data_IF_792174110413
#
_entry.id   IF_792174110413
#
_cell.length_a   1.000
_cell.length_b   1.000
_cell.length_c   1.000
_cell.angle_alpha   90.00
_cell.angle_beta   90.00
_cell.angle_gamma   90.00
#
_symmetry.space_group_name_H-M   'P 1'
#
loop_
_entity.id
_entity.type
_entity.pdbx_description
1 polymer ?
#
# COMPACT_ATOMS: atom_id res chain seq x y z
N UNK A 1 -14.81 -10.67 -19.94
CA UNK A 1 -15.20 -10.13 -20.97
C UNK A 1 -17.15 -10.12 -21.07
N UNK A 2 -17.44 -11.37 -20.80
CA UNK A 2 -19.19 -11.40 -20.39
C UNK A 2 -19.56 -10.86 -19.27
N UNK A 3 -18.87 -10.61 -18.14
CA UNK A 3 -19.28 -9.93 -16.91
C UNK A 3 -19.78 -8.33 -16.64
N UNK A 4 -18.35 -7.86 -17.77
CA UNK A 4 -18.16 -6.21 -17.93
C UNK A 4 -18.90 -5.91 -18.72
N UNK A 5 -18.93 -6.31 -20.26
CA UNK A 5 -19.41 -6.25 -21.31
C UNK A 5 -21.24 -5.35 -21.04
N UNK A 6 -21.63 -6.06 -20.29
CA UNK A 6 -23.30 -5.60 -19.84
C UNK A 6 -23.17 -4.19 -19.02
N UNK A 7 -22.74 -4.14 -18.02
CA UNK A 7 -22.44 -2.94 -17.30
C UNK A 7 -21.52 -1.68 -17.71
N UNK A 8 -20.55 -2.11 -18.58
CA UNK A 8 -20.17 -0.73 -19.86
C UNK A 8 -20.99 -0.36 -20.65
N UNK A 9 -21.64 -1.29 -21.35
CA UNK A 9 -22.69 -0.99 -23.10
C UNK A 9 -24.25 -0.30 -21.50
N UNK A 10 -24.64 -0.64 -20.69
CA UNK A 10 -25.30 0.10 -20.20
C UNK A 10 -24.78 1.63 -19.87
N UNK A 11 -23.87 1.84 -18.91
CA UNK A 11 -23.53 2.97 -18.27
C UNK A 11 -22.90 3.98 -20.19
N UNK A 12 -23.06 3.52 -20.85
CA UNK A 12 -22.46 3.73 -22.50
C UNK A 12 -23.87 4.93 -23.07
N UNK A 13 -24.82 3.61 -22.63
CA UNK A 13 -26.26 3.80 -23.27
C UNK A 13 -26.75 5.01 -22.51
N UNK A 14 -26.82 4.85 -21.59
CA UNK A 14 -26.75 5.99 -20.24
C UNK A 14 -26.60 7.33 -20.33
N UNK A 15 -25.40 7.38 -20.65
CA UNK A 15 -24.53 8.43 -21.27
C UNK A 15 -24.86 9.05 -22.50
N UNK A 16 -25.39 8.30 -23.15
CA UNK A 16 -25.76 8.55 -24.68
C UNK A 16 -27.28 9.18 -24.76
N UNK A 17 -27.49 8.73 -24.24
CA UNK A 17 -29.34 8.93 -23.82
C UNK A 17 -29.37 10.32 -23.31
N UNK A 18 -28.86 10.62 -22.03
CA UNK A 18 -28.25 12.04 -21.47
C UNK A 18 -28.20 12.84 -22.59
N UNK A 19 -27.22 12.68 -23.32
CA UNK A 19 -26.62 13.69 -24.75
C UNK A 19 -27.58 13.57 -25.47
N UNK A 20 -28.71 12.83 -25.81
CA UNK A 20 -29.46 13.10 -26.87
C UNK A 20 -30.30 13.84 -26.33
N UNK A 21 -31.22 13.63 -25.04
CA UNK A 21 -31.52 14.52 -24.50
C UNK A 21 -31.56 15.96 -24.50
N UNK A 22 -30.82 16.13 -23.89
CA UNK A 22 -29.52 17.43 -23.40
C UNK A 22 -29.92 18.35 -25.10
N UNK A 23 -29.22 17.26 -25.94
CA UNK A 23 -28.90 17.90 -27.24
C UNK A 23 -30.62 18.73 -27.67
N UNK A 24 -31.88 17.96 -27.27
CA UNK A 24 -33.14 18.52 -28.14
C UNK A 24 -33.85 19.36 -27.11
N UNK A 25 -33.40 19.51 -25.80
CA UNK A 25 -34.00 20.83 -25.38
C UNK A 25 -33.26 21.72 -25.25
N UNK A 26 -32.63 21.86 -25.97
CA UNK A 26 -31.70 22.96 -26.47
C UNK A 26 -31.69 23.31 -27.72
N UNK A 27 -32.69 22.19 -28.92
CA UNK A 27 -32.92 22.70 -29.99
C UNK A 27 -34.81 23.11 -29.47
N UNK A 28 -35.12 22.69 -29.00
CA UNK A 28 -36.72 23.15 -28.25
C UNK A 28 -36.41 24.65 -28.06
N UNK A 29 -35.60 24.78 -27.24
CA UNK A 29 -35.62 25.81 -26.19
C UNK A 29 -34.71 27.05 -27.59
N UNK A 30 -33.88 26.42 -28.45
CA UNK A 30 -33.39 27.62 -29.48
C UNK A 30 -35.15 28.14 -30.66
N UNK A 31 -35.85 27.02 -30.54
CA UNK A 31 -36.98 26.80 -31.92
C UNK A 31 -38.00 28.01 -31.21
N UNK A 32 -38.09 27.75 -30.02
CA UNK A 32 -39.30 29.08 -29.09
C UNK A 32 -38.37 30.49 -29.21
N UNK A 33 -37.18 30.51 -29.89
CA UNK A 33 -36.75 32.48 -29.75
C UNK A 33 -37.43 32.77 -30.77
N UNK A 34 -38.21 32.09 -32.05
CA UNK A 34 -38.94 32.58 -33.33
C UNK A 34 -39.76 33.72 -33.02
N UNK A 35 -39.12 34.97 -32.29
CA UNK A 35 -40.80 36.60 -32.88
C UNK A 35 -39.47 37.20 -33.09
N UNK A 36 -39.50 37.84 -34.03
CA UNK A 36 -39.24 39.23 -34.65
C UNK A 36 -38.75 40.29 -33.62
N UNK A 37 -37.72 39.93 -33.04
CA UNK A 37 -36.66 41.62 -32.55
C UNK A 37 -34.97 41.21 -32.25
N UNK A 38 -34.26 41.75 -32.68
CA UNK A 38 -32.53 41.04 -32.92
C UNK A 38 -31.76 41.39 -31.19
N UNK A 39 -32.36 42.06 -30.62
CA UNK A 39 -31.74 42.77 -29.16
C UNK A 39 -32.53 41.36 -28.47
N UNK A 40 -33.26 41.63 -28.12
CA UNK A 40 -34.23 40.00 -27.62
C UNK A 40 -33.88 39.11 -27.72
N UNK A 41 -33.74 38.66 -29.18
CA UNK A 41 -32.97 37.26 -29.00
C UNK A 41 -31.78 36.86 -28.37
N UNK A 42 -30.83 37.84 -28.55
CA UNK A 42 -29.42 37.58 -28.04
C UNK A 42 -29.19 36.91 -26.27
N UNK A 43 -30.08 37.98 -25.74
CA UNK A 43 -30.47 38.01 -24.38
C UNK A 43 -31.26 36.33 -23.78
N UNK A 44 -32.38 36.15 -24.51
CA UNK A 44 -32.85 34.60 -24.30
C UNK A 44 -31.84 33.65 -25.11
N UNK A 45 -30.87 33.55 -25.78
CA UNK A 45 -30.20 32.95 -26.35
C UNK A 45 -29.26 32.29 -25.37
N UNK A 46 -28.22 33.58 -24.64
CA UNK A 46 -27.62 33.60 -23.48
C UNK A 46 -28.41 32.77 -22.15
N UNK A 47 -29.57 33.61 -21.82
CA UNK A 47 -30.54 32.40 -20.57
C UNK A 47 -30.44 31.18 -21.12
N UNK A 48 -30.89 30.84 -21.97
CA UNK A 48 -31.62 29.50 -22.60
C UNK A 48 -29.97 28.29 -22.78
N UNK A 49 -29.05 28.77 -23.32
CA UNK A 49 -27.71 28.44 -22.70
C UNK A 49 -27.42 28.12 -20.77
N UNK A 50 -27.52 29.49 -20.59
CA UNK A 50 -27.18 29.16 -18.81
C UNK A 50 -27.75 28.24 -18.28
N UNK A 51 -29.28 28.46 -18.54
CA UNK A 51 -30.43 27.36 -17.77
C UNK A 51 -29.62 25.70 -18.37
N UNK A 52 -29.56 25.66 -19.41
CA UNK A 52 -29.20 24.53 -19.88
C UNK A 52 -28.11 24.20 -19.43
N UNK A 53 -26.69 24.75 -19.14
CA UNK A 53 -25.59 24.27 -18.56
C UNK A 53 -25.92 23.95 -17.17
N UNK A 54 -26.80 24.97 -16.50
CA UNK A 54 -27.10 24.35 -14.79
C UNK A 54 -27.85 23.22 -15.13
N UNK A 55 -29.08 23.08 -15.98
CA UNK A 55 -29.36 21.55 -15.51
C UNK A 55 -28.90 20.47 -15.77
N UNK A 56 -27.43 20.41 -16.91
CA UNK A 56 -27.00 19.04 -16.77
C UNK A 56 -25.67 18.76 -15.54
N UNK A 57 -25.83 20.10 -14.63
CA UNK A 57 -25.02 20.59 -13.55
C UNK A 57 -23.96 20.33 -14.16
N UNK A 58 -23.17 20.75 -14.87
CA UNK A 58 -22.02 21.34 -15.82
C UNK A 58 -20.90 22.54 -14.64
N UNK A 59 -20.28 21.86 -13.64
CA UNK A 59 -19.67 22.68 -12.97
C UNK A 59 -18.39 23.40 -14.34
N UNK A 60 -18.41 25.14 -13.71
CA UNK A 60 -17.52 25.62 -14.71
C UNK A 60 -16.04 24.78 -14.43
N UNK A 61 -15.77 24.51 -15.50
CA UNK A 61 -14.02 23.81 -15.57
C UNK A 61 -12.69 24.64 -14.53
N UNK A 62 -12.63 24.14 -13.55
CA UNK A 62 -12.35 24.52 -12.49
C UNK A 62 -10.95 24.47 -13.25
N UNK A 63 -10.43 25.81 -13.00
CA UNK A 63 -8.95 26.25 -13.97
C UNK A 63 -7.77 25.66 -13.18
N UNK A 64 -7.87 25.03 -12.02
CA UNK A 64 -7.05 24.23 -11.30
C UNK A 64 -5.94 23.62 -11.90
N UNK A 65 -4.41 23.89 -12.05
CA UNK A 65 -3.68 22.59 -12.49
C UNK A 65 -3.61 21.50 -11.79
N UNK A 66 -3.91 20.70 -12.29
CA UNK A 66 -3.56 19.01 -11.83
C UNK A 66 -1.88 18.18 -11.44
N UNK A 67 -1.24 19.52 -11.84
CA UNK A 67 0.04 19.26 -11.68
C UNK A 67 0.27 20.25 -10.15
N UNK A 68 0.04 19.84 -8.91
CA UNK A 68 0.84 20.01 -7.81
C UNK A 68 2.28 19.44 -7.65
N UNK A 69 2.79 19.81 -6.58
CA UNK A 69 4.08 19.17 -6.29
C UNK A 69 3.87 17.84 -5.52
N UNK A 70 3.17 17.72 -4.77
CA UNK A 70 2.39 15.97 -4.40
C UNK A 70 2.07 15.78 -5.14
N UNK A 71 1.07 15.83 -6.66
CA UNK A 71 0.79 14.95 -7.74
C UNK A 71 2.20 14.87 -8.76
N UNK A 72 2.79 15.49 -8.46
CA UNK A 72 4.01 15.30 -9.65
C UNK A 72 4.90 14.32 -8.74
N UNK A 73 4.92 14.53 -7.50
CA UNK A 73 5.97 13.50 -7.08
C UNK A 73 5.25 12.08 -6.46
N UNK A 74 4.17 11.77 -6.58
CA UNK A 74 2.91 10.44 -6.72
C UNK A 74 3.30 10.14 -8.04
N UNK A 75 3.31 11.22 -9.18
CA UNK A 75 3.28 10.45 -10.62
C UNK A 75 5.19 10.03 -10.90
N UNK A 76 5.93 10.50 -10.17
CA UNK A 76 7.42 9.94 -10.36
C UNK A 76 7.54 8.94 -9.16
N UNK A 77 6.54 8.88 -8.36
CA UNK A 77 6.86 7.34 -7.47
C UNK A 77 5.93 6.53 -7.95
N UNK A 78 5.06 6.47 -8.90
CA UNK A 78 4.07 5.31 -9.70
C UNK A 78 5.10 5.13 -11.02
N UNK A 79 5.41 5.84 -11.84
CA UNK A 79 6.74 5.04 -13.01
C UNK A 79 7.81 4.68 -12.39
N UNK A 80 8.73 5.10 -10.75
CA UNK A 80 9.19 4.22 -10.33
C UNK A 80 8.72 2.61 -9.43
N UNK A 81 8.02 2.71 -9.59
CA UNK A 81 7.18 1.60 -9.18
C UNK A 81 6.47 0.67 -9.68
N UNK A 82 6.80 1.14 -11.24
CA UNK A 82 6.03 0.40 -12.56
C UNK A 82 4.35 0.22 -12.41
N UNK A 83 3.44 0.96 -11.53
CA UNK A 83 2.14 0.96 -11.29
C UNK A 83 1.83 1.58 -12.27
N UNK A 84 2.04 2.96 -12.55
CA UNK A 84 1.33 3.49 -13.96
C UNK A 84 0.22 3.82 -13.90
N UNK A 85 -0.52 4.73 -12.68
CA UNK A 85 -2.08 4.74 -12.82
C UNK A 85 -2.80 5.55 -14.67
N UNK A 86 -1.85 6.20 -15.09
CA UNK A 86 -2.34 7.14 -15.74
C UNK A 86 -3.47 7.85 -16.04
N UNK A 87 -3.93 8.26 -14.61
CA UNK A 87 -4.35 9.45 -14.51
C UNK A 87 -4.23 10.70 -14.45
N UNK A 88 -2.77 10.94 -14.09
CA UNK A 88 -1.87 12.13 -14.63
C UNK A 88 -0.64 11.57 -15.34
N UNK A 89 -0.36 11.97 -16.51
CA UNK A 89 0.53 12.17 -17.56
C UNK A 89 0.90 13.26 -18.32
N UNK A 90 2.79 13.44 -18.76
CA UNK A 90 3.47 14.41 -19.20
C UNK A 90 2.78 14.21 -20.86
N UNK A 91 1.68 15.00 -21.25
CA UNK A 91 1.15 15.51 -22.63
C UNK A 91 2.35 15.60 -23.50
N UNK A 92 3.45 16.11 -23.30
CA UNK A 92 4.60 17.14 -23.72
C UNK A 92 5.56 16.54 -24.41
N UNK A 93 6.07 16.47 -25.29
CA UNK A 93 7.00 15.51 -25.75
C UNK A 93 8.03 15.24 -25.34
N UNK A 94 8.65 16.64 -24.12
CA UNK A 94 9.99 16.69 -23.57
C UNK A 94 9.54 15.92 -22.43
N UNK A 95 8.71 16.23 -21.35
CA UNK A 95 7.96 15.40 -20.26
C UNK A 95 8.13 13.89 -20.85
N UNK A 96 7.74 13.62 -21.60
CA UNK A 96 7.43 12.16 -22.21
C UNK A 96 9.41 11.47 -22.04
N UNK A 97 10.07 12.36 -22.83
CA UNK A 97 11.66 12.17 -23.17
C UNK A 97 12.06 11.86 -21.48
N UNK A 98 11.92 12.99 -21.22
CA UNK A 98 12.01 13.01 -19.82
C UNK A 98 11.68 11.51 -18.82
N UNK A 99 10.83 11.33 -18.69
CA UNK A 99 9.96 9.89 -18.13
C UNK A 99 10.87 8.85 -18.72
N UNK A 100 10.96 8.64 -20.02
CA UNK A 100 11.82 7.54 -20.02
C UNK A 100 13.11 7.07 -19.99
N UNK A 101 13.68 8.30 -19.92
CA UNK A 101 15.21 8.27 -19.33
C UNK A 101 15.09 7.97 -18.08
N UNK A 102 13.85 8.68 -16.76
CA UNK A 102 13.92 8.22 -15.51
C UNK A 102 13.10 7.07 -15.52
N UNK A 103 12.78 6.11 -15.91
CA UNK A 103 12.08 4.96 -15.91
C UNK A 103 13.54 3.88 -16.07
N UNK A 104 14.37 4.16 -17.31
CA UNK A 104 15.46 3.21 -17.36
C UNK A 104 16.43 2.89 -16.49
N UNK A 105 16.69 4.53 -15.67
CA UNK A 105 17.18 4.50 -14.53
C UNK A 105 16.64 3.68 -13.37
N UNK A 106 15.52 4.52 -12.84
CA UNK A 106 14.67 4.44 -11.81
C UNK A 106 14.23 2.88 -11.37
N UNK A 107 13.88 1.65 -12.54
CA UNK A 107 13.62 1.13 -12.60
C UNK A 107 14.54 -0.39 -11.84
N UNK A 108 16.03 -0.45 -12.64
CA UNK A 108 16.78 -0.80 -11.94
C UNK A 108 17.26 -0.72 -10.45
N UNK A 109 17.12 0.93 -10.07
CA UNK A 109 17.39 1.06 -8.76
C UNK A 109 16.67 -0.03 -7.89
N UNK A 110 15.46 0.63 -7.96
CA UNK A 110 14.05 0.26 -7.44
C UNK A 110 14.27 -1.34 -7.18
N UNK A 111 14.21 -2.38 -8.40
CA UNK A 111 14.51 -3.42 -7.79
C UNK A 111 15.40 -3.91 -6.72
N UNK A 112 16.78 -2.98 -7.05
CA UNK A 112 18.16 -3.36 -5.79
C UNK A 112 17.30 -2.92 -4.42
N UNK A 113 16.78 -1.49 -4.22
CA UNK A 113 16.17 -1.04 -2.77
C UNK A 113 15.02 -2.38 -2.85
N UNK A 114 14.27 -3.10 -3.16
CA UNK A 114 13.10 -3.48 -3.02
C UNK A 114 13.49 -4.64 -2.64
N UNK A 115 14.58 -5.49 -2.69
CA UNK A 115 15.35 -6.73 -2.19
C UNK A 115 15.84 -6.38 -1.01
N UNK A 116 16.76 -5.22 -0.92
CA UNK A 116 16.97 -4.76 0.70
C UNK A 116 16.34 -4.69 1.68
N UNK A 117 15.25 -3.81 1.06
CA UNK A 117 13.63 -3.75 1.73
C UNK A 117 12.90 -4.65 2.16
N UNK A 118 12.45 -5.81 1.48
CA UNK A 118 12.16 -7.18 1.69
C UNK A 118 13.42 -7.93 2.78
N UNK A 119 14.18 -7.98 2.46
CA UNK A 119 15.19 -8.77 3.58
C UNK A 119 14.81 -8.16 5.12
N UNK A 120 14.81 -6.61 4.77
CA UNK A 120 14.88 -6.16 6.04
C UNK A 120 13.66 -6.24 6.62
N UNK A 121 12.84 -6.21 6.10
CA UNK A 121 10.74 -6.60 5.74
C UNK A 121 10.97 -7.93 6.79
N UNK A 122 11.59 -8.67 6.31
CA UNK A 122 11.83 -9.75 6.50
C UNK A 122 12.15 -10.28 8.39
N UNK A 123 13.51 -9.63 8.47
CA UNK A 123 13.84 -9.52 9.86
C UNK A 123 12.83 -8.88 10.69
N UNK A 124 12.39 -8.20 10.49
CA UNK A 124 11.44 -7.21 11.38
C UNK A 124 10.17 -8.18 11.65
N UNK A 125 9.61 -8.65 10.69
CA UNK A 125 8.20 -9.56 10.81
C UNK A 125 9.00 -10.73 11.31
N UNK A 126 10.02 -11.40 11.24
CA UNK A 126 10.55 -12.39 12.33
C UNK A 126 10.48 -11.93 13.83
N UNK A 127 11.29 -10.73 13.56
CA UNK A 127 11.64 -10.36 15.16
C UNK A 127 10.19 -9.86 15.80
N UNK A 128 9.09 -9.57 15.48
CA UNK A 128 7.99 -9.15 16.12
C UNK A 128 7.16 -10.28 15.89
N UNK A 129 7.23 -11.40 15.36
CA UNK A 129 6.56 -12.89 15.49
C UNK A 129 7.31 -13.48 16.53
N UNK A 130 8.71 -13.87 16.57
CA UNK A 130 9.17 -14.27 17.87
C UNK A 130 9.15 -13.59 18.75
N UNK A 131 9.37 -12.49 19.23
CA UNK A 131 8.79 -11.64 20.43
C UNK A 131 7.27 -12.06 20.83
N UNK A 132 6.54 -11.74 19.67
CA UNK A 132 5.05 -11.99 20.17
C UNK A 132 5.03 -13.40 20.53
N UNK A 133 5.38 -14.77 19.66
CA UNK A 133 5.75 -15.97 20.51
C UNK A 133 6.01 -16.04 21.80
N UNK A 134 7.00 -15.67 22.08
CA UNK A 134 7.54 -15.14 23.50
C UNK A 134 7.08 -14.67 24.34
N UNK A 135 6.40 -13.72 24.35
CA UNK A 135 5.44 -12.97 25.23
C UNK A 135 3.94 -14.02 25.62
N UNK A 136 3.78 -14.82 24.74
CA UNK A 136 2.71 -15.76 24.46
C UNK A 136 3.08 -16.24 25.67
N UNK A 137 3.98 -17.26 25.35
CA UNK A 137 4.56 -18.28 26.07
C UNK A 137 4.43 -18.04 27.71
N UNK A 138 5.27 -16.72 27.68
CA UNK A 138 5.13 -16.28 29.33
C UNK A 138 3.61 -15.99 29.62
N UNK A 139 2.53 -15.31 29.17
CA UNK A 139 1.59 -15.19 29.31
C UNK A 139 0.83 -16.27 29.74
N UNK A 140 0.61 -17.38 28.78
CA UNK A 140 0.41 -18.81 28.75
C UNK A 140 0.80 -19.90 30.09
N UNK A 141 1.84 -19.37 30.78
CA UNK A 141 2.70 -20.07 31.70
C UNK A 141 2.56 -19.34 32.93
N UNK A 142 1.90 -18.37 32.89
CA UNK A 142 1.62 -17.23 34.37
C UNK A 142 -0.01 -17.56 34.37
N UNK A 143 -0.69 -17.39 33.37
CA UNK A 143 -2.22 -18.01 33.31
C UNK A 143 -2.33 -19.37 33.74
N UNK A 144 -1.82 -20.11 33.97
CA UNK A 144 -1.53 -21.70 33.92
C UNK A 144 -1.88 -22.66 32.93
N UNK A 145 -2.43 -22.10 31.77
CA UNK A 145 -3.55 -22.42 30.54
C UNK A 145 -1.96 -23.62 29.62
N UNK A 146 -1.12 -23.23 29.57
CA UNK A 146 -0.02 -24.20 29.07
C UNK A 146 1.15 -24.72 30.15
N UNK A 147 1.37 -25.83 30.13
CA UNK A 147 2.44 -26.91 30.85
C UNK A 147 3.54 -26.90 30.08
N UNK A 148 4.74 -26.62 30.48
CA UNK A 148 6.05 -26.57 29.75
C UNK A 148 6.72 -27.78 29.20
N UNK A 149 6.58 -28.01 27.82
CA UNK A 149 6.77 -29.35 26.81
C UNK A 149 8.24 -30.07 27.44
N UNK A 150 8.53 -30.74 26.85
CA UNK A 150 10.31 -31.82 27.05
C UNK A 150 10.89 -31.30 26.06
N UNK A 151 10.80 -29.89 25.42
CA UNK A 151 11.63 -29.11 24.42
C UNK A 151 12.58 -28.13 25.31
N UNK A 152 13.98 -28.38 24.74
CA UNK A 152 15.22 -27.82 25.23
C UNK A 152 14.85 -25.86 25.05
N UNK A 153 14.65 -25.98 23.43
CA UNK A 153 15.09 -24.53 23.09
C UNK A 153 13.38 -23.63 23.73
N UNK A 154 12.02 -24.57 24.47
CA UNK A 154 11.32 -23.29 25.00
C UNK A 154 11.90 -22.80 26.45
N UNK A 155 12.46 -23.86 26.90
CA UNK A 155 13.18 -23.79 28.54
C UNK A 155 13.84 -22.37 28.72
N UNK A 156 14.87 -22.61 27.78
CA UNK A 156 15.68 -21.96 27.43
C UNK A 156 14.73 -20.24 27.11
N UNK A 157 14.33 -20.40 25.87
CA UNK A 157 13.04 -18.69 25.69
C UNK A 157 12.65 -18.29 27.08
N UNK A 158 12.15 -18.94 27.53
CA UNK A 158 11.28 -18.42 29.33
C UNK A 158 12.42 -18.40 29.89
N UNK A 159 13.68 -19.10 30.42
CA UNK A 159 14.54 -18.51 31.25
C UNK A 159 14.75 -17.34 30.84
N UNK A 160 15.26 -17.22 29.67
CA UNK A 160 15.57 -16.00 29.29
C UNK A 160 14.56 -14.65 29.54
N UNK A 161 13.55 -14.75 28.87
CA UNK A 161 12.58 -13.94 29.20
C UNK A 161 12.25 -13.63 30.41
N UNK A 162 11.99 -14.21 31.85
CA UNK A 162 11.93 -14.58 32.83
C UNK A 162 12.95 -13.40 33.29
N UNK A 163 14.02 -13.81 33.18
CA UNK A 163 15.44 -13.38 33.77
C UNK A 163 14.94 -11.35 32.77
N UNK A 164 15.28 -11.87 32.07
CA UNK A 164 15.00 -10.05 31.31
C UNK A 164 13.69 -9.05 31.75
N UNK A 165 13.15 -9.80 32.58
CA UNK A 165 11.84 -8.90 33.32
C UNK A 165 11.62 -8.80 34.54
N UNK A 166 12.60 -10.03 35.23
CA UNK A 166 13.65 -9.23 36.44
C UNK A 166 13.71 -8.08 36.91
N UNK A 167 14.86 -8.23 35.71
CA UNK A 167 15.50 -7.34 35.95
C UNK A 167 14.80 -6.11 35.74
N UNK A 168 14.29 -5.74 34.93
CA UNK A 168 13.43 -4.56 34.86
C UNK A 168 12.09 -4.30 35.65
N UNK A 169 12.31 -4.68 36.58
CA UNK A 169 11.67 -4.89 38.04
C UNK A 169 9.86 -5.44 37.64
N UNK A 170 9.46 -5.85 36.84
CA UNK A 170 8.27 -6.22 36.48
C UNK A 170 7.61 -7.33 37.22
N UNK A 171 8.39 -8.12 37.71
CA UNK A 171 8.29 -9.52 38.56
C UNK A 171 8.73 -9.10 39.78
N UNK A 172 8.75 -10.09 40.53
CA UNK A 172 9.13 -10.25 42.23
C UNK A 172 10.42 -11.72 41.42
N UNK A 173 11.34 -11.82 41.69
CA UNK A 173 12.29 -12.27 41.77
C UNK A 173 12.01 -14.17 41.86
N UNK A 174 12.26 -14.83 40.73
CA UNK A 174 12.34 -16.28 40.63
C UNK A 174 13.17 -16.70 41.17
N UNK A 175 12.47 -17.90 42.25
CA UNK A 175 13.26 -18.47 43.07
C UNK A 175 14.19 -19.56 42.30
N UNK A 176 15.54 -19.44 43.09
CA UNK A 176 16.44 -20.13 42.84
C UNK A 176 16.32 -21.55 42.59
N UNK A 177 15.70 -22.23 43.40
CA UNK A 177 15.40 -23.39 43.27
C UNK A 177 14.54 -23.97 42.22
N UNK A 178 14.32 -23.64 40.87
CA UNK A 178 14.02 -23.95 39.61
C UNK A 178 15.21 -24.00 38.85
N UNK A 179 16.30 -22.90 38.91
CA UNK A 179 17.34 -22.56 38.01
C UNK A 179 18.92 -23.70 38.33
N UNK A 180 18.92 -24.88 39.22
CA UNK A 180 19.60 -25.36 39.80
C UNK A 180 20.31 -26.00 38.41
N UNK A 181 19.28 -26.87 37.85
CA UNK A 181 19.92 -28.25 37.19
C UNK A 181 19.92 -27.37 35.72
N UNK A 182 20.00 -26.39 35.32
CA UNK A 182 20.85 -25.84 34.23
C UNK A 182 21.94 -25.12 34.28
N UNK A 183 22.80 -24.56 35.43
CA UNK A 183 23.55 -23.90 35.83
C UNK A 183 25.07 -25.22 35.43
N UNK A 184 24.28 -25.95 36.04
CA UNK A 184 25.31 -27.35 35.65
C UNK A 184 25.74 -27.59 34.56
N UNK A 185 24.95 -27.78 33.49
CA UNK A 185 25.47 -28.26 32.49
C UNK A 185 26.40 -27.70 31.65
N UNK A 186 26.24 -26.10 32.03
CA UNK A 186 27.34 -25.21 31.42
C UNK A 186 28.71 -25.08 31.85
N UNK A 187 28.76 -25.67 32.97
CA UNK A 187 30.24 -25.63 33.55
C UNK A 187 31.17 -27.06 33.13
N UNK A 188 30.20 -27.97 31.96
CA UNK A 188 30.47 -29.30 31.44
C UNK A 188 31.17 -29.53 30.01
N UNK A 189 30.48 -28.29 29.74
CA UNK A 189 30.41 -28.25 27.70
C UNK A 189 31.46 -27.54 27.21
N UNK A 190 32.98 -26.75 27.53
CA UNK A 190 34.07 -26.13 27.16
C UNK A 190 33.60 -26.32 25.50
N UNK A 191 32.51 -25.78 24.69
CA UNK A 191 32.74 -25.70 23.21
C UNK A 191 32.24 -24.77 22.71
N UNK A 192 32.58 -23.79 21.95
CA UNK A 192 32.00 -22.83 20.78
C UNK A 192 30.48 -22.77 21.10
N UNK A 193 30.36 -21.01 21.59
CA UNK A 193 29.58 -20.27 20.96
C UNK A 193 29.20 -20.31 19.58
N UNK A 194 27.96 -21.37 19.17
CA UNK A 194 27.51 -21.45 17.99
C UNK A 194 26.06 -20.30 17.49
N UNK A 195 26.68 -18.52 17.35
CA UNK A 195 25.52 -17.70 17.18
C UNK A 195 24.59 -18.45 15.59
N UNK A 196 24.26 -19.98 15.27
CA UNK A 196 23.92 -20.15 14.18
C UNK A 196 22.31 -20.66 13.78
N UNK A 197 21.53 -20.27 15.41
CA UNK A 197 19.81 -20.93 15.50
C UNK A 197 18.75 -19.41 15.41
N UNK A 198 19.34 -18.69 14.83
CA UNK A 198 18.31 -17.47 14.92
C UNK A 198 18.57 -17.16 13.16
N UNK A 199 19.41 -17.95 12.50
CA UNK A 199 19.76 -17.43 11.13
C UNK A 199 19.66 -18.65 10.50
N UNK A 200 18.79 -19.19 10.35
CA UNK A 200 18.32 -20.65 9.40
C UNK A 200 16.80 -20.69 8.54
N UNK A 201 15.83 -19.77 8.11
CA UNK A 201 15.44 -19.82 7.29
C UNK A 201 16.01 -20.09 6.27
N UNK A 202 16.28 -21.41 5.32
CA UNK A 202 16.33 -21.33 3.93
C UNK A 202 15.45 -20.87 3.34
N UNK A 203 16.00 -19.84 1.88
CA UNK A 203 15.64 -19.55 1.17
C UNK A 203 16.78 -20.17 0.06
N UNK A 204 16.41 -20.73 -0.75
CA UNK A 204 17.08 -20.92 -1.78
C UNK A 204 16.85 -20.45 -3.03
N UNK A 205 18.14 -19.37 -2.77
CA UNK A 205 18.19 -18.64 -4.02
C UNK A 205 19.59 -18.97 -4.45
N UNK A 206 19.30 -19.96 -5.27
CA UNK A 206 20.70 -20.64 -6.06
C UNK A 206 20.23 -19.66 -7.64
N UNK A 207 20.97 -19.24 -8.02
CA UNK A 207 21.93 -18.93 -8.86
C UNK A 207 20.83 -18.45 -10.70
N UNK A 208 21.18 -17.17 -10.62
CA UNK A 208 21.05 -16.78 -12.23
C UNK A 208 22.25 -16.00 -12.50
N UNK A 209 23.41 -16.94 -13.10
CA UNK A 209 24.16 -16.97 -14.02
C UNK A 209 23.78 -16.39 -15.22
N UNK A 210 23.71 -14.77 -15.49
CA UNK A 210 23.66 -14.15 -17.02
C UNK A 210 25.42 -14.52 -17.32
N UNK A 211 24.69 -15.53 -18.73
CA UNK A 211 25.63 -15.01 -20.13
C UNK A 211 25.22 -14.58 -20.57
#
# INVERSE_FOLDING_TARGET
MTLEVPTDLAAKEEAYHARLIARDVMILNLRAIHQSNKEDREERWKDAILNFENDLGLEEPVRDSAWTFWMAFLYAGTIYTTIGYGNIACVTTAGQVATIIYSMIGIPIMLLILNDLGAFLLVWVTRIACGFSDVMLFLGIRSGIRRMGKDSNERLRYTFISRKLANVGLIGAVSESTIAPIVKLERYGGLSISWSLCFRVSLPFNMIHIT
#
